data_IF_299426765312
#
_entry.id   IF_299426765312
#
_cell.length_a   1.000
_cell.length_b   1.000
_cell.length_c   1.000
_cell.angle_alpha   90.00
_cell.angle_beta   90.00
_cell.angle_gamma   90.00
#
_symmetry.space_group_name_H-M   'P 1'
#
loop_
_entity.id
_entity.type
_entity.pdbx_description
1 polymer ?
#
# COMPACT_ATOMS: atom_id res chain seq x y z
N UNK A 1 -0.98 28.40 21.52
CA UNK A 1 -1.53 27.25 21.20
C UNK A 1 -0.61 27.43 19.55
N UNK A 2 0.71 26.26 20.21
CA UNK A 2 1.34 26.23 18.44
C UNK A 2 1.34 25.83 17.38
N UNK A 3 1.68 26.08 16.02
CA UNK A 3 1.10 25.98 15.02
C UNK A 3 1.48 24.06 14.58
N UNK A 4 0.75 23.97 14.03
CA UNK A 4 0.64 22.78 13.54
C UNK A 4 2.03 22.69 12.68
N UNK A 5 2.28 21.29 12.89
CA UNK A 5 3.75 20.72 12.07
C UNK A 5 3.67 19.79 11.12
N UNK A 6 3.64 20.09 9.60
CA UNK A 6 3.18 19.23 8.78
C UNK A 6 4.53 18.78 7.97
N UNK A 7 4.68 17.80 7.60
CA UNK A 7 6.05 17.19 6.62
C UNK A 7 5.44 16.97 5.35
N UNK A 8 5.96 17.06 4.32
CA UNK A 8 5.53 16.97 2.96
C UNK A 8 6.86 15.94 2.22
N UNK A 9 6.18 15.24 1.57
CA UNK A 9 7.03 13.77 1.10
C UNK A 9 6.93 14.50 -0.32
N UNK A 10 7.65 14.22 -1.18
CA UNK A 10 7.07 13.62 -2.83
C UNK A 10 8.25 12.66 -3.28
N UNK A 11 7.46 11.50 -3.26
CA UNK A 11 7.90 10.03 -3.55
C UNK A 11 7.59 9.57 -4.84
N UNK A 12 8.74 9.21 -5.32
CA UNK A 12 8.79 8.93 -6.70
C UNK A 12 9.80 7.36 -6.91
N UNK A 13 9.27 6.18 -7.20
CA UNK A 13 9.20 5.35 -7.36
C UNK A 13 9.20 4.38 -9.13
N UNK A 14 10.67 4.08 -9.57
CA UNK A 14 10.47 4.06 -10.82
C UNK A 14 10.35 2.53 -10.86
N UNK A 15 10.40 1.51 -11.79
CA UNK A 15 10.83 1.02 -12.61
C UNK A 15 9.93 -0.28 -11.17
N UNK A 16 9.37 0.01 -10.79
CA UNK A 16 8.13 -0.78 -9.46
C UNK A 16 7.84 -1.62 -10.21
N UNK A 17 7.95 -3.24 -10.13
CA UNK A 17 7.75 -4.75 -10.40
C UNK A 17 7.39 -5.60 -9.53
N UNK A 18 6.44 -6.48 -10.20
CA UNK A 18 6.67 -7.62 -9.08
C UNK A 18 6.35 -9.08 -9.87
N UNK A 19 7.32 -9.79 -9.22
CA UNK A 19 7.92 -11.09 -9.89
C UNK A 19 7.69 -11.68 -9.05
N UNK A 20 7.36 -13.23 -9.35
CA UNK A 20 6.68 -14.82 -8.56
C UNK A 20 8.76 -15.29 -9.02
N UNK A 21 9.11 -15.82 -7.49
CA UNK A 21 10.45 -16.53 -7.96
C UNK A 21 10.59 -17.55 -7.28
N UNK A 22 10.52 -18.68 -8.15
CA UNK A 22 10.53 -20.27 -7.45
C UNK A 22 11.97 -21.21 -6.80
N UNK A 23 11.49 -21.07 -5.51
CA UNK A 23 12.85 -21.59 -4.83
C UNK A 23 12.98 -22.83 -5.23
N UNK A 24 13.61 -23.47 -6.03
CA UNK A 24 13.85 -25.10 -6.30
C UNK A 24 15.75 -24.95 -5.63
N UNK A 25 16.27 -25.86 -5.39
CA UNK A 25 17.56 -26.16 -5.02
C UNK A 25 18.37 -26.45 -6.07
N UNK A 26 18.16 -26.59 -7.21
CA UNK A 26 18.74 -27.54 -8.14
C UNK A 26 19.06 -26.91 -9.76
N UNK A 27 17.75 -26.18 -9.82
CA UNK A 27 18.01 -24.91 -10.77
C UNK A 27 17.63 -23.37 -10.70
N UNK A 28 18.13 -22.64 -11.21
CA UNK A 28 18.10 -21.31 -11.35
C UNK A 28 17.22 -21.11 -12.41
N UNK A 29 15.80 -20.86 -11.69
CA UNK A 29 14.44 -20.64 -12.75
C UNK A 29 14.67 -18.74 -12.96
N UNK A 30 14.17 -18.28 -13.95
CA UNK A 30 13.89 -16.76 -14.47
C UNK A 30 12.36 -16.87 -13.17
N UNK A 31 13.27 -15.18 -12.71
CA UNK A 31 11.62 -14.76 -12.01
C UNK A 31 10.30 -14.47 -13.10
N UNK A 32 9.29 -14.87 -12.97
CA UNK A 32 7.81 -14.64 -13.46
C UNK A 32 7.77 -13.22 -13.29
N UNK A 33 7.18 -12.34 -14.36
CA UNK A 33 6.58 -10.74 -14.01
C UNK A 33 5.47 -11.14 -13.91
N UNK A 34 4.60 -10.81 -12.68
CA UNK A 34 3.43 -10.89 -12.80
C UNK A 34 3.16 -9.41 -13.14
N UNK A 35 3.86 -8.07 -12.64
CA UNK A 35 3.68 -6.85 -12.80
C UNK A 35 4.46 -6.08 -13.87
N UNK A 36 4.27 -5.64 -15.18
CA UNK A 36 5.05 -4.90 -15.79
C UNK A 36 5.53 -4.10 -15.05
N UNK A 37 6.78 -3.08 -15.20
CA UNK A 37 7.11 -2.32 -14.35
C UNK A 37 6.64 -0.90 -14.65
N UNK A 38 6.38 -0.29 -13.55
CA UNK A 38 5.13 0.61 -13.52
C UNK A 38 5.67 1.96 -12.78
N UNK A 39 5.70 3.43 -13.17
CA UNK A 39 6.57 4.61 -12.43
C UNK A 39 5.07 4.61 -11.59
N UNK A 40 5.38 5.13 -10.22
CA UNK A 40 4.47 5.36 -8.77
C UNK A 40 5.02 6.64 -8.21
N UNK A 41 3.80 7.57 -8.54
CA UNK A 41 3.80 8.94 -7.40
C UNK A 41 3.27 9.40 -6.36
N UNK A 42 3.87 9.64 -5.78
CA UNK A 42 2.94 9.42 -4.14
C UNK A 42 3.13 10.62 -3.23
N UNK A 43 2.34 11.32 -3.26
CA UNK A 43 2.65 12.63 -2.03
C UNK A 43 2.10 12.18 -1.10
N UNK A 44 2.97 11.90 0.14
CA UNK A 44 2.70 11.84 1.53
C UNK A 44 2.75 12.89 2.29
N UNK A 45 1.80 13.36 3.29
CA UNK A 45 1.56 14.15 4.11
C UNK A 45 1.52 13.76 5.75
N UNK A 46 2.64 13.70 6.02
CA UNK A 46 2.96 13.74 7.43
C UNK A 46 2.56 14.42 8.61
N UNK A 47 1.58 14.70 9.63
CA UNK A 47 0.80 15.72 10.72
C UNK A 47 2.19 14.96 11.89
N UNK A 48 2.93 15.84 12.14
CA UNK A 48 3.68 16.09 13.05
C UNK A 48 3.66 16.12 14.79
N UNK A 49 2.41 16.55 14.51
CA UNK A 49 1.21 17.48 15.78
C UNK A 49 0.20 16.26 15.91
N UNK A 50 -0.16 15.20 15.63
CA UNK A 50 -1.11 14.67 15.49
C UNK A 50 -1.91 14.27 16.67
N UNK A 51 -0.83 14.47 17.55
CA UNK A 51 -1.30 14.05 19.23
C UNK A 51 -1.86 14.88 20.33
N UNK A 52 -2.15 16.25 19.15
CA UNK A 52 -2.69 17.69 19.64
C UNK A 52 -3.38 18.55 18.69
N UNK A 53 -3.04 17.86 17.42
CA UNK A 53 -4.10 18.47 16.44
C UNK A 53 -4.75 17.48 15.18
N UNK A 54 -5.69 17.16 15.61
CA UNK A 54 -6.78 16.24 14.99
C UNK A 54 -7.33 17.27 13.51
N UNK A 55 -7.46 18.06 13.32
CA UNK A 55 -7.79 18.42 12.01
C UNK A 55 -7.23 17.84 10.76
N UNK A 56 -6.24 17.22 11.15
CA UNK A 56 -5.67 16.38 10.07
C UNK A 56 -4.73 15.25 9.93
N UNK A 57 -5.31 14.32 9.58
CA UNK A 57 -5.00 12.80 9.64
C UNK A 57 -3.16 12.44 10.06
N UNK A 58 -3.03 11.59 10.97
CA UNK A 58 -1.77 11.61 11.15
C UNK A 58 -0.60 11.61 10.41
N UNK A 59 -1.23 10.43 9.07
CA UNK A 59 -0.39 10.41 7.85
C UNK A 59 -1.83 10.58 6.88
N UNK A 60 -1.51 11.68 5.47
CA UNK A 60 -2.27 11.06 4.24
C UNK A 60 -1.11 10.92 3.32
N UNK A 61 -1.91 9.63 2.21
CA UNK A 61 -0.94 9.27 1.15
C UNK A 61 -2.12 9.45 0.10
N UNK A 62 -1.44 10.36 -0.74
CA UNK A 62 -2.09 10.85 -2.22
C UNK A 62 -1.05 9.91 -2.98
N UNK A 63 -1.82 9.56 -4.39
CA UNK A 63 -1.29 8.95 -5.70
C UNK A 63 -2.09 8.39 -6.39
N UNK A 64 -1.77 8.38 -7.57
CA UNK A 64 -2.62 8.19 -9.04
C UNK A 64 -1.96 6.35 -9.06
N UNK A 65 -2.80 5.75 -9.15
CA UNK A 65 -2.79 4.32 -9.70
C UNK A 65 -2.98 4.37 -11.34
N UNK A 66 -2.14 4.19 -12.31
CA UNK A 66 -2.35 3.98 -13.75
C UNK A 66 -2.96 2.73 -14.11
N UNK A 67 -3.59 2.03 -15.38
CA UNK A 67 -3.54 1.11 -15.67
C UNK A 67 -2.75 0.16 -15.47
N UNK A 68 -2.79 -1.10 -14.96
CA UNK A 68 -1.43 -2.22 -14.45
C UNK A 68 -1.41 -3.04 -15.39
N UNK A 69 -1.08 -3.55 -16.60
CA UNK A 69 -0.91 -4.79 -17.17
C UNK A 69 -0.03 -5.95 -16.29
N UNK A 70 -1.20 -6.77 -16.30
CA UNK A 70 -0.39 -7.92 -15.32
C UNK A 70 -1.00 -9.04 -15.98
N UNK A 71 0.14 -10.26 -15.96
CA UNK A 71 0.16 -11.56 -15.60
C UNK A 71 0.10 -12.93 -14.54
N UNK A 72 -1.20 -12.71 -14.29
CA UNK A 72 -1.66 -13.83 -13.09
C UNK A 72 -1.59 -15.49 -13.60
N UNK A 73 -0.44 -16.32 -13.26
CA UNK A 73 -1.12 -17.30 -12.96
C UNK A 73 -2.51 -18.06 -11.82
N UNK A 74 -3.00 -19.54 -11.89
CA UNK A 74 -4.20 -19.48 -10.48
C UNK A 74 -3.43 -19.02 -9.53
N UNK A 75 -2.30 -19.56 -9.16
CA UNK A 75 -1.58 -19.38 -7.86
C UNK A 75 -1.45 -17.65 -7.43
N UNK A 76 -0.88 -17.22 -8.44
CA UNK A 76 -0.95 -16.11 -8.37
C UNK A 76 -2.35 -15.15 -8.23
N UNK A 77 -3.32 -15.80 -8.92
CA UNK A 77 -4.30 -14.99 -8.56
C UNK A 77 -5.46 -15.12 -7.27
N UNK A 78 -5.24 -16.48 -6.55
CA UNK A 78 -5.56 -17.26 -5.55
C UNK A 78 -4.56 -16.20 -4.14
N UNK A 79 -3.52 -15.50 -4.18
CA UNK A 79 -3.00 -15.43 -2.81
C UNK A 79 -3.32 -13.81 -2.81
N UNK A 80 -3.29 -13.10 -4.49
CA UNK A 80 -3.66 -11.71 -4.75
C UNK A 80 -5.28 -11.58 -3.76
N UNK A 81 -6.51 -12.21 -4.34
CA UNK A 81 -7.74 -12.54 -3.83
C UNK A 81 -7.85 -12.55 -2.66
N UNK A 82 -6.77 -13.57 -2.03
CA UNK A 82 -6.78 -13.75 0.23
C UNK A 82 -6.08 -12.50 0.54
N UNK A 83 -4.72 -11.45 -0.53
CA UNK A 83 -4.36 -10.37 0.53
C UNK A 83 -5.98 -9.25 0.09
N UNK A 84 -6.42 -9.13 -0.91
CA UNK A 84 -7.57 -8.26 -0.74
C UNK A 84 -8.66 -8.19 0.17
N UNK A 85 -9.25 -9.64 0.52
CA UNK A 85 -10.24 -9.72 1.80
C UNK A 85 -9.39 -9.88 2.54
N UNK A 86 -8.22 -9.91 2.68
CA UNK A 86 -7.41 -9.53 4.14
C UNK A 86 -7.62 -7.76 4.36
N UNK A 87 -7.06 -6.92 3.18
CA UNK A 87 -7.10 -5.72 3.42
C UNK A 87 -8.62 -5.30 3.59
N UNK A 88 -9.68 -5.66 3.09
CA UNK A 88 -11.36 -5.35 3.19
C UNK A 88 -11.63 -5.45 4.52
N UNK A 89 -11.61 -6.45 5.19
CA UNK A 89 -11.44 -7.16 6.25
C UNK A 89 -10.70 -6.35 7.45
N UNK A 90 -9.19 -5.87 7.14
CA UNK A 90 -8.94 -5.29 8.19
C UNK A 90 -9.52 -3.55 7.93
N UNK A 91 -9.72 -3.06 7.30
CA UNK A 91 -10.85 -1.57 6.73
C UNK A 91 -12.33 -1.88 7.98
N UNK A 92 -12.91 -3.32 7.70
CA UNK A 92 -13.94 -3.37 8.68
C UNK A 92 -13.83 -3.11 10.32
N UNK A 93 -12.38 -3.92 10.64
CA UNK A 93 -12.55 -4.03 11.57
C UNK A 93 -11.97 -3.06 12.74
N UNK A 94 -11.07 -1.70 11.91
CA UNK A 94 -10.76 -0.55 12.08
C UNK A 94 -11.96 0.45 12.28
N UNK A 95 -12.80 0.35 11.41
CA UNK A 95 -14.10 0.32 11.49
C UNK A 95 -15.34 0.56 12.98
N UNK A 96 -15.38 -0.61 12.77
CA UNK A 96 -15.24 -1.22 14.14
C UNK A 96 -15.42 -0.66 15.58
N UNK A 97 -13.63 -0.81 15.65
CA UNK A 97 -12.89 -0.18 17.17
C UNK A 97 -13.17 1.11 16.71
N UNK A 98 -12.92 2.09 16.01
CA UNK A 98 -13.32 3.15 15.99
C UNK A 98 -15.02 3.34 16.66
N UNK A 99 -16.10 3.04 16.23
CA UNK A 99 -17.35 2.44 17.01
C UNK A 99 -17.53 2.66 18.24
N UNK A 100 -16.33 1.11 19.03
CA UNK A 100 -16.78 0.81 20.05
C UNK A 100 -15.98 1.96 21.18
N UNK A 101 -14.63 3.14 20.52
CA UNK A 101 -13.94 3.61 21.49
C UNK A 101 -15.21 4.94 21.58
N UNK A 102 -16.03 5.80 20.80
CA UNK A 102 -16.84 6.50 20.43
C UNK A 102 -17.86 6.28 21.35
N UNK A 103 -18.41 5.45 22.05
CA UNK A 103 -19.04 4.73 22.87
C UNK A 103 -19.39 4.87 24.85
#
# INVERSE_FOLDING_TARGET
PLPAVVEKMDVKLTQLKLSRKILNQDQRHEDIEILQPINLELLVIRNLTASWFSEIPGVQVQGLLRSLSMSLGEEDLSVMMKILVENIREGSEEQNRRLLVQG
#
